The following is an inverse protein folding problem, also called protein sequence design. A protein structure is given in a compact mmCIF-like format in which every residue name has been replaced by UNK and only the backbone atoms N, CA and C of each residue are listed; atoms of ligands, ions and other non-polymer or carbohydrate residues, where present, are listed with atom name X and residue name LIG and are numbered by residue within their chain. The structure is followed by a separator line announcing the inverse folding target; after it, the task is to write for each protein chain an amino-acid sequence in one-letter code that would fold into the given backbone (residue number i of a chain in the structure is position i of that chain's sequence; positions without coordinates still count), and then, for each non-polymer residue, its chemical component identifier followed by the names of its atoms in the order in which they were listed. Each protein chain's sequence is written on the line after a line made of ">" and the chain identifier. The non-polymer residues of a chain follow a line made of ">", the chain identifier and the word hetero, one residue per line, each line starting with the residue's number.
data_IF_919628347525
#
_entry.id   IF_919628347525
#
_cell.length_a   1.000
_cell.length_b   1.000
_cell.length_c   1.000
_cell.angle_alpha   90.00
_cell.angle_beta   90.00
_cell.angle_gamma   90.00
#
_symmetry.space_group_name_H-M   'P 1'
#
loop_
_entity.id
_entity.type
_entity.pdbx_description
1 polymer ?
#
# COMPACT_ATOMS: atom_id res chain seq x y z
N UNK A 1 12.91 20.23 11.94
CA UNK A 1 12.44 20.63 10.29
C UNK A 1 13.95 19.40 9.30
N UNK A 2 15.01 19.21 9.97
CA UNK A 2 15.68 18.22 9.74
C UNK A 2 15.53 17.20 9.06
N UNK A 3 14.38 16.35 9.36
CA UNK A 3 13.69 14.96 8.75
C UNK A 3 12.74 15.01 7.65
N UNK A 4 12.37 16.44 7.43
CA UNK A 4 11.35 16.79 6.50
C UNK A 4 12.36 17.06 4.87
N UNK A 5 13.60 17.83 4.99
CA UNK A 5 14.34 17.90 3.92
C UNK A 5 14.72 16.57 3.41
N UNK A 6 15.37 15.47 4.88
CA UNK A 6 15.43 14.47 4.14
C UNK A 6 14.43 13.11 3.56
N UNK A 7 13.09 13.68 4.16
CA UNK A 7 12.14 13.05 3.51
C UNK A 7 11.78 13.32 2.17
N UNK A 8 11.74 14.67 1.99
CA UNK A 8 11.82 15.34 0.17
C UNK A 8 12.22 15.23 -0.75
N UNK A 9 13.76 15.07 0.12
CA UNK A 9 15.31 14.38 -1.17
C UNK A 9 14.92 12.98 -1.44
N UNK A 10 14.60 12.03 -0.38
CA UNK A 10 14.22 10.24 -0.38
C UNK A 10 13.03 10.50 -1.57
N UNK A 11 11.90 10.97 -1.43
CA UNK A 11 10.60 11.48 -2.39
C UNK A 11 11.06 11.80 -3.70
N UNK A 12 11.70 12.64 -4.06
CA UNK A 12 12.18 13.36 -5.39
C UNK A 12 13.37 12.38 -6.26
N UNK A 13 14.04 11.87 -5.26
CA UNK A 13 15.08 10.51 -5.64
C UNK A 13 14.08 9.59 -6.55
N UNK A 14 13.16 9.05 -5.43
CA UNK A 14 12.22 8.04 -5.71
C UNK A 14 11.69 8.27 -7.28
N UNK A 15 10.72 9.12 -7.38
CA UNK A 15 9.72 9.56 -8.01
C UNK A 15 11.09 9.87 -9.67
N UNK A 16 12.00 10.21 -9.09
CA UNK A 16 12.96 10.39 -10.38
C UNK A 16 13.24 9.01 -11.14
N UNK A 17 13.99 8.23 -10.20
CA UNK A 17 14.56 7.07 -10.29
C UNK A 17 13.26 5.92 -11.28
N UNK A 18 12.17 6.40 -10.54
CA UNK A 18 11.28 5.49 -11.01
C UNK A 18 10.45 6.36 -12.33
N UNK A 19 10.65 7.07 -12.85
CA UNK A 19 10.13 7.80 -14.05
C UNK A 19 10.88 7.66 -14.70
N UNK A 20 12.13 7.81 -14.82
CA UNK A 20 13.27 7.39 -15.46
C UNK A 20 13.30 5.65 -15.86
N UNK A 21 13.30 4.79 -14.68
CA UNK A 21 12.63 3.49 -15.17
C UNK A 21 11.85 3.43 -16.22
N UNK A 22 10.57 3.92 -16.21
CA UNK A 22 9.49 4.09 -16.82
C UNK A 22 9.95 4.33 -18.33
N UNK A 23 11.33 5.78 -18.26
CA UNK A 23 10.77 5.74 -19.69
C UNK A 23 12.18 4.88 -20.45
N UNK A 24 12.79 4.32 -19.31
CA UNK A 24 13.82 3.51 -20.27
C UNK A 24 13.06 2.22 -20.56
N UNK A 25 12.06 1.75 -20.06
CA UNK A 25 10.99 0.81 -20.42
C UNK A 25 10.50 0.99 -21.93
N UNK A 26 9.99 2.20 -21.76
CA UNK A 26 9.48 2.72 -23.41
C UNK A 26 10.35 2.71 -24.38
N UNK A 27 11.46 3.26 -23.96
CA UNK A 27 12.79 3.42 -25.11
C UNK A 27 13.39 1.63 -25.68
N UNK A 28 13.75 1.24 -24.32
CA UNK A 28 13.55 -0.33 -24.25
C UNK A 28 12.66 -0.90 -25.60
N UNK A 29 11.67 -0.93 -25.47
CA UNK A 29 10.28 -1.28 -27.03
C UNK A 29 10.43 -0.81 -28.20
N UNK A 30 10.28 0.76 -27.56
CA UNK A 30 10.37 1.35 -29.41
C UNK A 30 11.54 1.80 -30.34
N UNK A 31 13.23 1.67 -29.53
CA UNK A 31 14.11 1.62 -29.99
C UNK A 31 14.79 0.51 -29.98
N UNK A 32 14.84 -0.37 -29.53
CA UNK A 32 15.58 -1.70 -29.58
C UNK A 32 14.06 -2.64 -29.85
N UNK A 33 13.16 -2.93 -29.84
CA UNK A 33 12.41 -3.64 -29.99
C UNK A 33 11.22 -3.35 -30.99
N UNK A 34 10.39 -4.29 -31.26
CA UNK A 34 9.26 -4.44 -32.63
C UNK A 34 8.28 -3.18 -31.86
N UNK A 35 8.26 -2.00 -30.82
CA UNK A 35 7.14 -1.72 -30.52
C UNK A 35 6.70 -1.86 -29.99
N UNK A 36 4.76 -1.26 -29.62
CA UNK A 36 3.88 -1.54 -29.58
C UNK A 36 2.81 -2.22 -30.36
N UNK A 37 2.13 -3.17 -30.02
CA UNK A 37 0.72 -3.44 -30.69
C UNK A 37 -0.24 -4.14 -30.11
N UNK A 38 -1.46 -4.97 -30.57
CA UNK A 38 -2.41 -5.53 -30.01
C UNK A 38 -2.59 -6.81 -30.80
N UNK A 39 -1.83 -7.62 -31.32
CA UNK A 39 -2.31 -8.67 -32.44
C UNK A 39 -1.35 -9.94 -32.41
N UNK A 40 -1.04 -10.66 -31.27
CA UNK A 40 0.00 -11.57 -31.05
C UNK A 40 1.14 -11.39 -31.39
N UNK A 41 1.71 -10.67 -31.88
CA UNK A 41 3.04 -10.86 -32.05
C UNK A 41 3.90 -10.29 -30.93
N UNK A 42 5.70 -9.61 -31.16
CA UNK A 42 6.50 -9.96 -30.55
C UNK A 42 5.84 -8.14 -29.56
N UNK A 43 5.54 -7.27 -30.48
CA UNK A 43 5.03 -5.65 -30.51
C UNK A 43 4.10 -5.92 -29.21
N UNK A 44 2.97 -7.44 -29.15
CA UNK A 44 2.39 -7.04 -28.17
C UNK A 44 3.01 -7.81 -26.88
N UNK A 45 3.63 -8.55 -26.82
CA UNK A 45 4.57 -8.69 -25.62
C UNK A 45 5.02 -7.53 -25.00
N UNK A 46 5.73 -6.48 -25.61
CA UNK A 46 6.24 -5.64 -25.15
C UNK A 46 5.55 -5.00 -24.19
N UNK A 47 4.18 -4.76 -24.13
CA UNK A 47 3.59 -4.00 -23.57
C UNK A 47 3.27 -4.78 -21.93
N UNK A 48 4.16 -5.75 -21.98
CA UNK A 48 4.25 -6.84 -20.17
C UNK A 48 5.75 -5.89 -19.54
N UNK A 49 6.55 -5.78 -19.96
CA UNK A 49 7.82 -5.05 -19.44
C UNK A 49 7.00 -3.94 -19.60
N UNK A 50 6.54 -2.90 -20.14
CA UNK A 50 6.46 -1.32 -19.71
C UNK A 50 4.76 -1.47 -18.74
N UNK A 51 3.62 -1.92 -18.90
CA UNK A 51 2.76 -2.27 -17.82
C UNK A 51 3.68 -2.80 -16.66
N UNK A 52 4.06 -3.71 -16.40
CA UNK A 52 4.47 -4.30 -15.13
C UNK A 52 5.43 -2.95 -14.20
N UNK A 53 6.50 -2.65 -15.17
CA UNK A 53 7.31 -1.61 -14.82
C UNK A 53 6.57 -0.31 -14.05
N UNK A 54 5.58 -0.06 -15.18
CA UNK A 54 4.35 1.29 -14.69
C UNK A 54 3.60 0.95 -14.37
N UNK A 55 3.00 -0.39 -14.04
CA UNK A 55 2.13 -0.49 -12.88
C UNK A 55 2.30 -0.65 -11.27
N UNK A 56 3.04 -2.04 -11.51
CA UNK A 56 3.52 -2.79 -10.28
C UNK A 56 4.80 -2.67 -9.60
N UNK A 57 5.64 -1.60 -10.60
CA UNK A 57 6.74 -0.79 -9.84
C UNK A 57 6.53 0.54 -9.31
N UNK A 58 6.27 1.30 -10.69
CA UNK A 58 5.85 2.49 -9.72
C UNK A 58 4.83 3.02 -9.23
N UNK A 59 3.87 2.90 -10.26
CA UNK A 59 2.36 3.51 -9.61
C UNK A 59 2.46 2.41 -8.17
N UNK A 60 2.33 1.18 -7.90
CA UNK A 60 2.17 0.48 -6.19
C UNK A 60 3.30 1.28 -5.44
N UNK A 61 4.66 1.08 -5.42
CA UNK A 61 5.37 1.94 -4.69
C UNK A 61 4.94 3.43 -4.43
N UNK A 62 4.52 4.37 -5.37
CA UNK A 62 3.87 5.43 -4.76
C UNK A 62 2.54 5.36 -3.34
N UNK A 63 1.51 4.16 -4.47
CA UNK A 63 0.76 3.65 -3.47
C UNK A 63 1.30 3.47 -1.92
N UNK A 64 2.89 2.72 -1.61
CA UNK A 64 2.59 2.37 -0.55
C UNK A 64 3.50 3.52 0.37
N UNK A 65 3.87 4.40 -0.02
CA UNK A 65 4.11 5.70 0.44
C UNK A 65 3.32 6.70 0.77
N UNK A 66 1.63 6.58 -0.10
CA UNK A 66 1.23 8.03 0.02
C UNK A 66 0.66 8.62 1.05
N UNK A 67 0.52 7.44 2.23
CA UNK A 67 -0.08 8.02 3.62
C UNK A 67 1.41 8.81 4.18
N UNK A 68 2.65 8.58 4.21
CA UNK A 68 3.85 8.91 4.31
C UNK A 68 4.07 10.49 4.11
N UNK A 69 3.34 10.91 3.10
CA UNK A 69 3.03 12.31 2.45
C UNK A 69 2.89 12.93 3.38
N UNK A 70 3.97 14.08 4.18
CA UNK A 70 3.36 15.10 5.35
C UNK A 70 2.34 15.64 5.49
N UNK A 71 2.33 16.19 3.79
CA UNK A 71 1.72 17.23 3.40
C UNK A 71 0.19 17.38 3.57
N UNK A 72 0.03 15.68 3.68
CA UNK A 72 -1.14 14.95 3.23
C UNK A 72 -1.76 14.47 5.49
N UNK A 73 -0.89 14.90 5.47
CA UNK A 73 -1.64 14.22 7.37
C UNK A 73 -2.34 14.90 7.97
N UNK A 74 -3.06 16.30 7.35
CA UNK A 74 -4.09 17.15 7.80
C UNK A 74 -5.54 16.50 7.12
N UNK A 75 -5.24 16.04 5.84
CA UNK A 75 -5.91 16.14 4.73
C UNK A 75 -7.17 14.81 5.78
N UNK A 76 -8.15 14.72 5.28
CA UNK A 76 -9.08 13.57 5.47
C UNK A 76 -8.86 11.97 5.39
N UNK A 77 -9.19 11.41 6.46
CA UNK A 77 -8.21 10.16 6.38
C UNK A 77 -8.74 9.12 5.05
N UNK A 78 -10.06 8.90 5.10
CA UNK A 78 -11.05 8.65 4.22
C UNK A 78 -10.74 9.14 2.76
N UNK A 79 -10.40 10.34 2.21
CA UNK A 79 -9.72 10.73 0.73
C UNK A 79 -8.31 9.84 0.34
N UNK A 80 -7.49 10.07 1.85
CA UNK A 80 -5.91 9.41 1.36
C UNK A 80 -6.53 7.49 1.31
N UNK A 81 -7.43 7.43 2.02
CA UNK A 81 -7.99 5.69 1.45
C UNK A 81 -8.26 5.68 0.29
N UNK A 82 -9.09 6.90 -0.26
CA UNK A 82 -9.73 6.35 -1.89
C UNK A 82 -8.22 6.92 -2.71
N UNK A 83 -7.07 7.52 -2.45
CA UNK A 83 -5.76 7.88 -3.57
C UNK A 83 -5.45 6.40 -3.20
N UNK A 84 -5.16 5.93 -1.77
CA UNK A 84 -4.17 4.69 -1.57
C UNK A 84 -4.97 3.22 -2.95
N UNK A 85 -6.45 3.21 -2.62
CA UNK A 85 -7.32 2.16 -3.00
C UNK A 85 -6.89 2.57 -4.49
N UNK A 86 -7.37 3.73 -4.76
CA UNK A 86 -7.14 3.92 -6.37
C UNK A 86 -5.47 4.08 -7.07
N UNK A 87 -4.76 3.98 -6.71
CA UNK A 87 -3.77 3.67 -6.76
C UNK A 87 -3.18 2.62 -7.06
N UNK A 88 -3.66 1.49 -6.38
CA UNK A 88 -3.37 0.07 -5.99
C UNK A 88 -4.71 -0.30 -7.30
N UNK A 89 -5.26 0.10 -7.33
CA UNK A 89 -6.32 -0.43 -8.44
C UNK A 89 -6.26 -0.06 -9.53
N UNK A 90 -5.44 0.84 -9.99
CA UNK A 90 -4.66 1.06 -11.21
C UNK A 90 -3.51 0.06 -11.70
N UNK A 91 -2.97 0.01 -10.63
CA UNK A 91 -1.80 -1.15 -10.77
C UNK A 91 -1.96 -2.20 -11.25
N UNK A 92 -3.09 -2.90 -10.42
CA UNK A 92 -3.83 -3.97 -10.73
C UNK A 92 -4.56 -3.94 -12.43
N UNK A 93 -4.95 -3.20 -12.81
CA UNK A 93 -6.06 -2.70 -14.31
C UNK A 93 -4.32 -3.19 -15.51
N UNK A 94 -3.18 -2.07 -14.87
CA UNK A 94 -1.95 -2.23 -15.92
C UNK A 94 -1.62 -4.04 -16.09
N UNK A 95 -1.58 -4.38 -14.42
CA UNK A 95 -0.97 -5.71 -14.73
C UNK A 95 -1.92 -7.06 -15.07
N UNK A 96 -2.88 -6.41 -14.66
CA UNK A 96 -3.98 -7.90 -15.76
C UNK A 96 -3.85 -7.75 -17.02
N UNK A 97 -3.70 -6.16 -17.62
CA UNK A 97 -3.73 -6.19 -19.17
C UNK A 97 -2.03 -6.74 -19.49
N UNK A 98 -1.18 -6.46 -18.78
CA UNK A 98 0.00 -7.14 -19.25
C UNK A 98 0.30 -8.61 -19.19
N UNK A 99 -0.32 -8.96 -18.11
CA UNK A 99 -0.68 -10.53 -18.29
C UNK A 99 -1.58 -10.76 -19.35
N UNK A 100 -2.53 -10.33 -20.01
CA UNK A 100 -3.21 -10.63 -21.41
C UNK A 100 -2.16 -10.69 -22.69
N UNK A 101 -1.60 -9.82 -22.13
CA UNK A 101 -0.59 -9.20 -23.38
C UNK A 101 0.29 -10.85 -23.67
N UNK A 102 0.86 -11.70 -22.81
CA UNK A 102 2.06 -12.51 -22.85
C UNK A 102 1.23 -13.41 -23.29
N UNK A 103 -0.03 -14.11 -22.63
CA UNK A 103 -0.73 -14.86 -22.52
C UNK A 103 -1.51 -14.98 -23.97
N UNK A 104 -2.01 -13.89 -24.76
CA UNK A 104 -2.25 -13.90 -26.06
C UNK A 104 -0.84 -13.84 -26.86
N UNK A 105 0.19 -13.29 -26.85
CA UNK A 105 1.62 -13.83 -27.41
C UNK A 105 1.44 -14.97 -27.06
N UNK A 106 2.18 -15.81 -26.36
CA UNK A 106 2.07 -16.84 -26.24
C UNK A 106 1.56 -18.08 -26.92
N UNK A 107 -0.15 -17.75 -26.90
CA UNK A 107 -1.00 -19.00 -27.56
C UNK A 107 -1.13 -18.59 -29.07
N UNK A 108 -0.96 -17.31 -29.71
CA UNK A 108 -0.66 -16.88 -30.57
C UNK A 108 0.41 -17.57 -31.31
N UNK A 109 1.28 -17.64 -30.32
CA UNK A 109 3.12 -18.20 -31.27
C UNK A 109 3.30 -19.73 -30.70
N UNK A 110 2.15 -20.36 -29.87
CA UNK A 110 2.34 -21.73 -29.68
C UNK A 110 3.03 -21.85 -28.28
N UNK A 111 3.93 -21.63 -27.61
CA UNK A 111 4.91 -21.00 -26.54
C UNK A 111 3.70 -21.46 -25.87
N UNK A 112 4.44 -22.62 -24.72
CA UNK A 112 3.85 -23.34 -23.56
C UNK A 112 4.01 -21.98 -22.51
N UNK A 113 2.58 -21.90 -21.79
CA UNK A 113 2.78 -21.12 -20.43
C UNK A 113 2.95 -21.38 -19.66
N UNK A 114 3.34 -20.69 -18.01
CA UNK A 114 3.57 -20.95 -16.74
C UNK A 114 4.79 -22.41 -16.52
N UNK A 115 5.53 -22.07 -17.73
CA UNK A 115 7.12 -23.17 -17.14
C UNK A 115 8.08 -22.54 -16.77
N UNK A 116 8.11 -20.98 -16.44
CA UNK A 116 9.24 -20.13 -15.84
C UNK A 116 9.07 -20.12 -14.64
N UNK A 117 10.37 -20.06 -13.88
CA UNK A 117 10.33 -19.60 -12.74
C UNK A 117 8.99 -18.11 -12.18
N UNK A 118 10.05 -17.15 -12.90
CA UNK A 118 9.42 -15.48 -13.49
C UNK A 118 8.04 -15.92 -13.35
N UNK A 119 7.82 -17.33 -14.32
CA UNK A 119 6.42 -16.72 -14.35
C UNK A 119 4.82 -17.35 -13.27
N UNK A 120 5.74 -18.39 -12.20
CA UNK A 120 5.43 -19.16 -11.04
C UNK A 120 4.86 -17.85 -10.28
N UNK A 121 6.55 -17.18 -10.12
CA UNK A 121 6.76 -16.28 -8.85
C UNK A 121 5.44 -14.66 -9.43
N UNK A 122 5.99 -14.54 -10.45
CA UNK A 122 4.74 -13.50 -11.54
C UNK A 122 3.34 -13.71 -10.59
N UNK A 123 2.67 -14.83 -11.40
CA UNK A 123 1.35 -15.11 -11.44
C UNK A 123 1.04 -15.30 -9.44
N UNK A 124 1.85 -15.58 -8.04
CA UNK A 124 1.56 -15.80 -7.24
C UNK A 124 1.77 -14.24 -7.11
N UNK A 125 2.34 -13.53 -7.35
CA UNK A 125 2.29 -12.10 -6.92
C UNK A 125 1.12 -11.42 -7.10
N UNK A 126 0.32 -11.22 -8.53
CA UNK A 126 -0.77 -11.26 -8.92
C UNK A 126 -1.63 -11.41 -7.99
N UNK A 127 -1.81 -12.57 -7.62
CA UNK A 127 -2.98 -13.47 -6.57
C UNK A 127 -2.95 -12.50 -5.43
N UNK A 128 -1.59 -12.63 -4.94
CA UNK A 128 -1.72 -12.37 -3.62
C UNK A 128 -2.12 -10.25 -3.50
N UNK A 129 -1.30 -10.22 -4.42
CA UNK A 129 -1.92 -7.91 -5.24
C UNK A 129 -3.47 -7.99 -5.08
N UNK A 130 -4.29 -9.42 -5.70
CA UNK A 130 -5.56 -9.26 -5.50
C UNK A 130 -6.36 -9.18 -4.50
N UNK A 131 -5.65 -10.16 -3.95
CA UNK A 131 -6.37 -10.95 -2.32
C UNK A 131 -6.19 -9.38 -1.53
N UNK A 132 -5.11 -9.08 -1.52
CA UNK A 132 -4.71 -7.89 -0.88
C UNK A 132 -5.52 -6.41 -0.97
N UNK A 133 -5.73 -6.50 -2.41
CA UNK A 133 -6.48 -5.25 -3.01
C UNK A 133 -7.84 -5.20 -2.51
N UNK A 134 -8.30 -6.31 -2.69
CA UNK A 134 -10.07 -7.18 -2.09
C UNK A 134 -10.35 -6.92 -0.52
N UNK A 135 -9.22 -7.34 -0.02
CA UNK A 135 -9.38 -7.19 1.36
C UNK A 135 -9.05 -5.91 2.25
N UNK A 136 -8.23 -5.23 1.48
CA UNK A 136 -7.56 -4.20 2.18
C UNK A 136 -8.97 -3.03 1.83
N UNK A 137 -9.69 -3.43 0.64
CA UNK A 137 -11.25 -2.49 0.48
C UNK A 137 -12.06 -2.92 1.17
N UNK A 138 -12.53 -4.25 1.52
CA UNK A 138 -13.26 -4.42 2.52
C UNK A 138 -13.38 -4.23 3.70
N UNK A 139 -12.16 -4.04 4.31
CA UNK A 139 -11.63 -4.34 5.85
C UNK A 139 -11.58 -2.65 6.30
N UNK A 140 -10.81 -1.94 5.27
CA UNK A 140 -10.48 -1.03 5.21
C UNK A 140 -10.72 0.26 5.02
N UNK A 141 -11.54 0.00 4.03
CA UNK A 141 -12.60 1.36 3.28
C UNK A 141 -13.67 1.27 3.59
N UNK A 142 -14.48 0.01 3.43
CA UNK A 142 -15.63 -0.10 3.68
C UNK A 142 -16.13 -0.05 5.05
N UNK A 143 -17.11 1.04 5.55
CA UNK A 143 -17.79 1.02 6.82
C UNK A 143 -17.48 -0.31 7.55
N UNK A 144 -18.18 -1.26 7.12
CA UNK A 144 -18.91 -2.73 8.20
C UNK A 144 -18.27 -3.46 8.71
N UNK A 145 -16.55 -2.91 8.87
CA UNK A 145 -15.65 -4.01 9.27
C UNK A 145 -15.68 -3.48 11.12
N UNK A 146 -15.59 -4.69 11.88
CA UNK A 146 -15.28 -4.21 13.08
C UNK A 146 -14.03 -3.81 13.49
N UNK A 147 -13.83 -2.61 14.70
CA UNK A 147 -12.52 -2.37 15.16
C UNK A 147 -11.99 -3.34 15.00
N UNK A 148 -12.09 -4.64 16.01
CA UNK A 148 -11.15 -5.42 16.62
C UNK A 148 -10.18 -6.47 15.21
N UNK A 149 -10.97 -6.78 13.98
CA UNK A 149 -11.06 -7.06 12.83
C UNK A 149 -9.53 -6.50 11.90
N UNK A 150 -10.31 -4.49 12.14
CA UNK A 150 -9.36 -4.04 11.53
C UNK A 150 -8.04 -3.68 12.50
N UNK A 151 -7.75 -3.89 13.60
CA UNK A 151 -6.48 -4.06 14.29
C UNK A 151 -5.97 -5.33 13.98
N UNK A 152 -6.45 -6.34 14.25
CA UNK A 152 -5.64 -7.24 13.99
C UNK A 152 -5.06 -7.53 12.54
N UNK A 153 -5.87 -7.06 11.35
CA UNK A 153 -5.33 -7.24 10.04
C UNK A 153 -4.30 -6.09 9.50
N UNK A 154 -4.33 -5.03 10.29
CA UNK A 154 -3.35 -3.97 9.59
C UNK A 154 -1.72 -4.60 10.07
N UNK A 155 -1.30 -5.09 10.71
CA UNK A 155 0.10 -5.93 10.95
C UNK A 155 0.50 -6.28 9.12
N UNK A 156 -0.62 -7.66 9.63
CA UNK A 156 -0.78 -8.45 8.43
C UNK A 156 -0.70 -7.88 6.62
N UNK A 157 -1.56 -6.97 6.59
CA UNK A 157 -1.59 -6.18 5.39
C UNK A 157 -0.68 -5.17 5.33
N UNK A 158 0.11 -4.71 6.25
CA UNK A 158 1.68 -3.56 6.24
C UNK A 158 2.46 -4.89 5.51
N UNK A 159 2.65 -5.59 6.26
CA UNK A 159 3.93 -7.17 5.92
C UNK A 159 3.73 -7.39 4.19
N UNK A 160 2.43 -8.09 4.34
CA UNK A 160 2.27 -8.66 3.32
C UNK A 160 2.16 -7.70 1.85
N UNK A 161 1.90 -6.00 1.91
CA UNK A 161 1.51 -5.46 0.98
C UNK A 161 3.42 -5.02 0.69
N UNK A 162 4.44 -5.18 1.72
CA UNK A 162 5.52 -4.83 1.14
C UNK A 162 6.39 -5.95 1.04
N UNK A 163 6.06 -6.72 1.14
CA UNK A 163 6.77 -8.39 0.70
C UNK A 163 6.08 -8.37 -0.22
N UNK A 164 4.92 -8.21 -0.93
CA UNK A 164 4.64 -8.41 -2.51
C UNK A 164 5.11 -7.63 -3.78
N UNK A 165 5.23 -6.51 -3.10
CA UNK A 165 6.29 -5.27 -3.85
C UNK A 165 7.74 -5.47 -3.91
N UNK A 166 8.63 -6.28 -2.84
CA UNK A 166 9.47 -7.09 -3.23
C UNK A 166 9.42 -7.91 -4.18
N UNK A 167 8.57 -9.02 -3.95
CA UNK A 167 8.68 -10.04 -5.03
C UNK A 167 8.45 -9.64 -6.24
N UNK A 168 7.33 -8.34 -6.21
CA UNK A 168 6.93 -7.87 -7.76
C UNK A 168 8.68 -7.40 -8.19
N UNK A 169 9.78 -6.82 -7.64
CA UNK A 169 10.64 -6.55 -8.39
C UNK A 169 11.35 -7.22 -8.52
N UNK A 170 12.01 -8.49 -7.72
CA UNK A 170 12.70 -9.56 -7.75
C UNK A 170 11.82 -10.37 -9.32
N UNK A 171 10.71 -10.42 -9.43
CA UNK A 171 10.12 -10.80 -10.48
C UNK A 171 9.90 -10.19 -12.06
N UNK A 172 10.13 -9.05 -11.75
CA UNK A 172 10.79 -7.74 -12.67
C UNK A 172 12.07 -8.19 -13.13
N UNK A 173 13.29 -8.09 -12.36
CA UNK A 173 14.58 -8.47 -12.55
C UNK A 173 14.70 -10.00 -13.38
N UNK A 174 13.98 -11.16 -12.87
CA UNK A 174 13.97 -11.82 -13.50
C UNK A 174 13.42 -12.39 -14.83
N UNK A 175 12.43 -11.41 -15.09
CA UNK A 175 11.49 -11.45 -16.51
C UNK A 175 12.66 -10.70 -17.75
N UNK A 176 13.03 -9.53 -17.40
CA UNK A 176 14.31 -8.41 -17.71
C UNK A 176 15.14 -9.97 -17.99
N UNK A 177 15.79 -10.67 -17.35
CA UNK A 177 16.96 -11.41 -17.57
C UNK A 177 16.41 -12.57 -18.44
N UNK A 178 15.61 -12.76 -18.11
CA UNK A 178 14.85 -14.11 -19.44
C UNK A 178 14.57 -13.08 -20.86
N UNK A 179 13.88 -12.43 -20.84
CA UNK A 179 13.69 -11.53 -21.99
C UNK A 179 15.16 -10.98 -22.83
N UNK A 180 16.09 -10.73 -22.01
CA UNK A 180 17.29 -10.30 -22.47
C UNK A 180 18.22 -12.00 -23.54
N UNK A 181 18.09 -12.61 -22.34
CA UNK A 181 18.72 -14.06 -23.07
C UNK A 181 18.22 -14.70 -24.17
N UNK A 182 16.65 -14.81 -24.14
CA UNK A 182 16.43 -15.01 -25.23
C UNK A 182 16.19 -14.16 -26.07
N UNK A 183 16.27 -12.66 -26.37
CA UNK A 183 16.18 -11.94 -27.59
C UNK A 183 17.64 -11.69 -27.88
N UNK A 184 18.63 -11.51 -27.27
CA UNK A 184 20.18 -11.30 -27.51
C UNK A 184 20.91 -12.48 -28.25
N UNK A 185 20.36 -12.68 -29.14
CA UNK A 185 21.18 -14.16 -29.62
C UNK A 185 22.62 -13.39 -30.83
N UNK A 186 22.53 -12.19 -31.27
CA UNK A 186 23.50 -12.21 -32.62
C UNK A 186 23.46 -10.24 -32.52
N UNK A 187 24.04 -9.56 -32.06
CA UNK A 187 24.95 -9.71 -31.16
C UNK A 187 24.46 -10.39 -29.60
N UNK A 188 25.68 -11.31 -29.35
CA UNK A 188 25.04 -12.07 -27.90
C UNK A 188 25.08 -11.58 -26.47
N UNK A 189 23.81 -11.66 -25.44
CA UNK A 189 23.79 -10.87 -24.53
C UNK A 189 25.22 -11.20 -23.40
N UNK A 190 25.65 -11.43 -23.66
CA UNK A 190 27.39 -11.61 -23.34
C UNK A 190 28.47 -10.95 -23.47
N UNK A 191 28.22 -10.72 -24.99
CA UNK A 191 28.99 -9.23 -25.06
C UNK A 191 28.60 -7.98 -24.88
N UNK A 192 27.42 -7.94 -24.04
CA UNK A 192 26.94 -6.41 -23.92
C UNK A 192 26.50 -5.33 -24.72
N UNK A 193 25.84 -5.94 -25.52
CA UNK A 193 25.36 -4.64 -26.97
C UNK A 193 24.90 -3.64 -25.97
N UNK A 194 24.39 -2.32 -26.70
CA UNK A 194 23.90 -1.01 -26.37
C UNK A 194 22.46 -1.37 -25.49
N UNK A 195 21.73 -2.85 -26.28
CA UNK A 195 20.36 -2.74 -25.47
C UNK A 195 20.72 -3.35 -24.18
N UNK A 196 21.78 -4.62 -24.02
CA UNK A 196 21.65 -5.41 -22.72
C UNK A 196 22.14 -4.55 -21.73
N UNK A 197 23.26 -3.62 -22.13
CA UNK A 197 23.53 -2.45 -21.46
C UNK A 197 22.47 -1.25 -20.79
N UNK A 198 21.73 -0.79 -21.56
CA UNK A 198 20.64 0.16 -20.86
C UNK A 198 19.28 -0.50 -20.05
N UNK A 199 19.12 -2.16 -20.55
CA UNK A 199 18.43 -2.49 -20.05
C UNK A 199 18.91 -3.06 -18.41
N UNK A 200 20.60 -3.43 -18.46
CA UNK A 200 20.81 -3.80 -17.03
C UNK A 200 20.61 -2.59 -16.30
N UNK A 201 21.23 -1.62 -17.09
CA UNK A 201 20.89 -0.28 -16.00
C UNK A 201 19.09 -0.42 -15.63
N UNK A 202 18.62 -0.47 -16.51
CA UNK A 202 16.63 -0.19 -15.98
C UNK A 202 16.90 -1.25 -14.75
N UNK A 203 17.58 -2.84 -14.75
CA UNK A 203 17.14 -3.32 -13.82
C UNK A 203 17.68 -2.95 -12.46
N UNK A 204 18.85 -2.28 -12.32
CA UNK A 204 19.65 -1.22 -11.49
C UNK A 204 18.76 -0.39 -10.76
N UNK A 205 18.10 0.27 -11.82
CA UNK A 205 17.24 1.20 -11.41
C UNK A 205 16.19 0.56 -10.79
N UNK A 206 15.62 -0.22 -11.15
CA UNK A 206 14.43 -0.91 -10.37
C UNK A 206 14.61 -0.96 -8.84
N UNK A 207 15.94 -1.62 -8.52
CA UNK A 207 16.80 -2.70 -7.03
C UNK A 207 16.40 -0.81 -6.40
N UNK A 208 17.32 0.44 -6.82
CA UNK A 208 16.87 0.93 -6.28
C UNK A 208 15.95 2.17 -5.86
N UNK A 209 14.84 1.65 -7.12
CA UNK A 209 13.84 2.72 -6.59
C UNK A 209 13.43 1.46 -5.58
N UNK A 210 12.88 0.67 -5.50
CA UNK A 210 12.03 -0.54 -4.67
C UNK A 210 13.15 -0.40 -3.21
N UNK A 211 14.00 -0.15 -3.28
CA UNK A 211 14.99 -0.06 -1.67
C UNK A 211 14.44 1.75 -1.23
N UNK A 212 14.36 2.66 -2.27
CA UNK A 212 14.22 3.89 -1.29
C UNK A 212 12.73 3.49 -0.80
N UNK A 213 12.02 3.23 -2.31
CA UNK A 213 10.23 3.20 -1.52
C UNK A 213 10.51 2.52 0.14
N UNK A 214 11.29 1.37 0.13
CA UNK A 214 10.59 0.27 1.02
C UNK A 214 11.39 0.91 2.12
N UNK A 215 12.77 1.48 2.56
CA UNK A 215 13.21 2.66 3.02
C UNK A 215 12.00 3.54 3.52
N UNK A 216 11.75 4.20 2.78
CA UNK A 216 10.64 5.24 3.56
C UNK A 216 9.17 4.44 3.79
N UNK A 217 9.08 3.26 3.60
CA UNK A 217 7.77 2.93 3.94
C UNK A 217 7.68 2.03 5.21
N UNK A 218 9.31 1.98 5.82
CA UNK A 218 9.27 1.12 7.33
C UNK A 218 10.20 2.72 8.30
N UNK A 219 10.69 3.93 7.72
CA UNK A 219 10.35 5.15 8.50
C UNK A 219 9.57 5.24 9.71
N UNK A 220 9.39 4.67 11.05
CA UNK A 220 8.10 4.93 11.72
C UNK A 220 7.79 6.37 12.23
N UNK A 221 8.84 7.36 11.69
CA UNK A 221 8.63 9.08 12.50
C UNK A 221 8.34 9.66 10.90
N UNK A 222 8.19 8.64 9.96
CA UNK A 222 7.18 9.18 8.87
C UNK A 222 5.66 8.36 8.52
N UNK A 223 5.92 7.91 9.54
CA UNK A 223 4.00 6.87 9.73
C UNK A 223 3.09 8.20 9.91
N UNK A 224 1.96 8.40 9.07
CA UNK A 224 0.94 9.28 9.59
C UNK A 224 0.89 9.09 11.24
N UNK A 225 0.53 10.32 11.47
CA UNK A 225 -0.20 10.62 12.85
C UNK A 225 -1.38 9.87 12.82
N UNK A 226 -1.46 9.63 14.43
CA UNK A 226 -2.86 8.82 14.38
C UNK A 226 -3.81 9.99 14.74
N UNK A 227 -5.39 9.79 14.58
CA UNK A 227 -6.08 11.22 14.63
C UNK A 227 -6.27 11.91 16.25
N UNK A 228 -5.68 11.41 17.10
CA UNK A 228 -5.78 11.66 18.57
C UNK A 228 -4.30 12.56 18.89
N UNK A 229 -3.55 12.35 18.42
CA UNK A 229 -2.63 13.24 18.35
C UNK A 229 -2.62 14.75 17.72
N UNK A 230 -3.60 14.95 16.68
CA UNK A 230 -4.13 16.12 16.42
C UNK A 230 -4.44 17.23 16.61
N UNK A 231 -5.24 16.58 18.16
CA UNK A 231 -6.08 17.71 18.85
C UNK A 231 -5.07 17.89 19.81
N UNK A 232 -3.71 17.60 20.16
CA UNK A 232 -2.60 17.62 21.29
C UNK A 232 -2.14 18.52 20.64
N UNK A 233 -1.59 18.89 19.33
CA UNK A 233 -1.37 20.04 18.94
C UNK A 233 -1.94 21.40 18.70
N UNK A 234 -3.07 21.30 19.35
CA UNK A 234 -3.40 23.11 19.63
C UNK A 234 -2.50 23.42 20.70
N UNK A 235 -2.19 25.15 20.72
CA UNK A 235 -1.30 25.63 21.68
C UNK A 235 -2.48 25.61 22.67
N UNK A 236 -2.04 25.23 23.60
CA UNK A 236 -2.69 25.28 25.22
C UNK A 236 -2.65 27.03 25.24
N UNK A 237 -3.76 27.67 24.67
CA UNK A 237 -3.63 29.22 25.20
C UNK A 237 -4.27 30.11 23.68
N UNK A 238 -5.86 29.39 24.18
CA UNK A 238 -6.95 30.48 23.14
C UNK A 238 -8.22 30.69 24.43
N UNK A 239 -8.72 31.00 25.52
CA UNK A 239 -9.50 31.52 25.85
C UNK A 239 -10.22 32.82 25.53
N UNK A 240 -11.66 32.56 24.75
CA UNK A 240 -11.91 33.68 24.36
C UNK A 240 -12.73 34.36 25.58
N UNK A 241 -12.77 35.10 26.12
CA UNK A 241 -12.72 36.54 26.99
C UNK A 241 -14.84 36.37 27.11
N UNK A 242 -15.28 36.46 27.69
CA UNK A 242 -16.75 36.65 28.13
C UNK A 242 -17.67 38.22 27.75
N UNK A 243 -18.94 37.47 27.13
CA UNK A 243 -19.92 38.87 26.91
C UNK A 243 -20.74 38.41 27.70
N UNK A 244 -21.37 38.69 28.88
CA UNK A 244 -22.54 39.15 29.60
C UNK A 244 -23.58 39.95 28.66
N UNK A 245 -24.55 39.25 28.08
CA UNK A 245 -25.73 40.16 28.04
C UNK A 245 -27.25 39.49 28.20
N UNK A 246 -27.87 39.57 29.16
CA UNK A 246 -28.85 39.65 29.81
C UNK A 246 -30.28 39.97 28.97
N UNK A 247 -31.05 39.09 29.00
CA UNK A 247 -32.65 39.79 28.46
C UNK A 247 -33.86 38.46 29.21
N UNK A 248 -34.36 38.36 30.47
CA UNK A 248 -35.62 38.80 30.87
C UNK A 248 -36.73 37.76 29.47
N UNK A 249 -37.66 37.24 30.27
CA UNK A 249 -38.86 37.62 31.03
C UNK A 249 -39.17 35.90 31.33
N UNK A 250 -40.06 35.91 32.82
CA UNK A 250 -40.86 34.98 33.45
C UNK A 250 -41.85 33.82 32.19
N UNK A 251 -42.13 32.51 33.22
CA UNK A 251 -43.04 32.66 34.24
C UNK A 251 -43.14 31.30 35.19
N UNK A 252 -43.79 31.63 36.42
CA UNK A 252 -43.79 30.63 37.67
C UNK A 252 -44.68 29.56 37.47
N UNK A 253 -44.80 28.43 38.27
CA UNK A 253 -45.26 27.90 39.42
C UNK A 253 -44.62 26.93 40.02
N UNK A 254 -44.32 27.16 41.32
CA UNK A 254 -44.64 26.09 42.60
C UNK A 254 -44.53 24.14 42.31
N UNK A 255 -43.61 23.92 43.48
CA UNK A 255 -43.72 23.39 44.48
C UNK A 255 -44.27 21.89 44.76
N UNK A 256 -43.43 20.58 45.39
CA UNK A 256 -43.57 20.80 46.68
C UNK A 256 -43.08 19.59 47.24
N UNK A 257 -41.59 19.11 48.34
CA UNK A 257 -41.18 18.52 49.23
C UNK A 257 -41.29 16.87 49.04
N UNK A 258 -40.85 15.84 49.27
CA UNK A 258 -40.08 15.33 50.59
C UNK A 258 -39.55 14.17 50.47
N UNK A 259 -37.97 14.53 51.19
CA UNK A 259 -37.26 13.12 52.23
C UNK A 259 -37.54 11.91 52.47
N UNK A 260 -36.59 10.96 52.22
CA UNK A 260 -36.44 9.95 53.35
C UNK A 260 -37.08 8.20 53.41
N UNK A 261 -36.38 7.60 52.45
CA UNK A 261 -35.95 6.27 53.26
C UNK A 261 -34.72 5.24 52.77
N UNK A 262 -34.31 5.15 54.31
CA UNK A 262 -33.48 4.80 54.23
C UNK A 262 -33.16 3.56 53.63
N UNK A 263 -31.91 2.66 53.46
CA UNK A 263 -30.94 1.78 54.06
C UNK A 263 -31.06 1.30 54.96
N UNK A 264 -31.43 0.07 55.19
CA UNK A 264 -31.28 -1.59 55.54
C UNK A 264 -31.33 -2.47 54.62
N UNK A 265 -30.86 -3.40 54.95
CA UNK A 265 -30.21 -5.06 53.98
C UNK A 265 -28.56 -4.00 53.19
N UNK A 266 -27.62 -4.06 53.27
CA UNK A 266 -27.06 -4.67 54.67
C UNK A 266 -27.10 -5.84 54.49
N UNK A 267 -26.56 -6.61 53.48
CA UNK A 267 -25.38 -7.49 54.21
C UNK A 267 -26.06 -8.91 54.65
N UNK A 268 -26.06 -9.90 54.41
CA UNK A 268 -25.65 -11.19 55.00
C UNK A 268 -25.63 -12.46 54.54
N UNK A 269 -26.04 -12.43 52.99
CA UNK A 269 -26.16 -14.19 52.39
C UNK A 269 -25.75 -14.39 51.11
N UNK A 270 -25.31 -13.57 50.45
CA UNK A 270 -24.96 -14.09 49.24
C UNK A 270 -23.01 -13.47 48.86
N UNK A 271 -22.62 -13.41 49.85
CA UNK A 271 -20.75 -13.67 50.10
C UNK A 271 -20.68 -15.27 49.97
N UNK A 272 -19.61 -15.81 48.83
CA UNK A 272 -18.61 -16.83 49.29
C UNK A 272 -19.46 -17.48 48.81
N UNK A 273 -19.42 -17.70 47.33
CA UNK A 273 -19.50 -19.44 47.10
C UNK A 273 -18.42 -19.59 45.58
N UNK A 274 -17.67 -18.34 45.03
CA UNK A 274 -16.90 -18.85 43.73
C UNK A 274 -15.88 -18.59 43.50
N UNK A 275 -15.63 -17.78 44.45
CA UNK A 275 -13.76 -17.81 44.19
C UNK A 275 -12.35 -18.43 44.75
N UNK A 276 -12.88 -19.77 45.49
CA UNK A 276 -12.14 -21.04 46.04
C UNK A 276 -12.60 -21.91 45.62
N UNK A 277 -12.56 -22.22 44.16
CA UNK A 277 -12.29 -24.03 44.02
C UNK A 277 -11.95 -24.52 42.55
N UNK A 278 -10.95 -24.67 42.09
CA UNK A 278 -9.53 -24.84 42.69
C UNK A 278 -8.60 -25.28 41.88
N UNK A 279 -7.35 -24.81 41.82
CA UNK A 279 -6.23 -25.59 41.41
C UNK A 279 -5.99 -26.52 41.92
N UNK A 280 -6.29 -27.47 40.38
CA UNK A 280 -4.82 -28.65 40.54
C UNK A 280 -4.67 -29.79 39.18
N UNK A 281 -3.41 -29.98 38.78
CA UNK A 281 -2.96 -30.95 37.87
C UNK A 281 -3.79 -31.32 36.78
N UNK A 282 -3.01 -32.36 35.68
CA UNK A 282 -1.81 -32.49 36.01
C UNK A 282 -1.18 -33.10 34.26
N UNK A 283 -0.40 -32.64 34.16
CA UNK A 283 0.60 -33.22 32.40
C UNK A 283 0.22 -32.81 31.06
#
# INVERSE_FOLDING_TARGET
>A
MEDYGRFLALLASSLLVGFVSVILSLVWVFHYREGLSWDGSAAEFNWHPVLIITGFVFIQGIAIIVYRLPWTWKCSKLLMKFIHAGLNTIAMILAIVSMVAVFDFHNAKNIPNMYSLHSWIGLTAVIFYSLQLFLGFAVFLLPFAPVRLRVALMPIHVYSGLTIFATVIATALMGITEKLIFALTNPAYSESPPEATLVNCLGLLLVIFGSLILWMASRPHWKRPAAENAKILRPIGATPEGTEVESTMTNSSNADKSDLRSNTEAARKQNIKHDEAGLRSTM
#
